data_IF_688314848392
#
_entry.id   IF_688314848392
#
_cell.length_a   1.000
_cell.length_b   1.000
_cell.length_c   1.000
_cell.angle_alpha   90.00
_cell.angle_beta   90.00
_cell.angle_gamma   90.00
#
_symmetry.space_group_name_H-M   'P 1'
#
loop_
_entity.id
_entity.type
_entity.pdbx_description
1 polymer ?
#
# COMPACT_ATOMS: atom_id res chain seq x y z
N UNK A 1 40.61 -24.65 -8.25
CA UNK A 1 40.73 -24.08 -7.13
C UNK A 1 39.07 -23.96 -6.22
N UNK A 2 39.01 -24.85 -5.33
CA UNK A 2 37.81 -24.64 -4.22
C UNK A 2 37.24 -23.09 -4.16
N UNK A 3 36.20 -22.67 -4.47
CA UNK A 3 35.80 -21.32 -3.70
C UNK A 3 35.73 -20.96 -2.59
N UNK A 4 35.97 -19.79 -1.86
CA UNK A 4 36.20 -19.75 -0.43
C UNK A 4 34.69 -19.95 0.01
N UNK A 5 33.64 -19.80 -0.67
CA UNK A 5 32.44 -20.11 -0.46
C UNK A 5 31.61 -21.55 0.11
N UNK A 6 32.63 -22.52 -0.83
CA UNK A 6 32.67 -23.84 -0.89
C UNK A 6 33.44 -24.63 0.38
N UNK A 7 34.48 -23.74 0.43
CA UNK A 7 35.13 -24.25 1.86
C UNK A 7 34.41 -23.35 2.95
N UNK A 8 34.01 -22.68 2.90
CA UNK A 8 32.93 -22.08 3.97
C UNK A 8 31.69 -23.13 4.36
N UNK A 9 31.36 -23.81 3.45
CA UNK A 9 29.90 -24.69 3.58
C UNK A 9 30.62 -25.62 4.23
N UNK A 10 31.82 -26.32 4.05
CA UNK A 10 32.50 -27.56 4.55
C UNK A 10 32.35 -27.49 6.52
N UNK A 11 32.63 -26.23 6.71
CA UNK A 11 32.95 -25.92 8.01
C UNK A 11 31.44 -26.15 8.48
N UNK A 12 32.14 -26.53 10.23
CA UNK A 12 30.49 -26.96 11.62
C UNK A 12 30.12 -25.43 11.65
N UNK A 13 28.88 -25.46 12.32
CA UNK A 13 27.84 -24.45 12.77
C UNK A 13 28.53 -23.47 13.59
N UNK A 14 29.40 -24.04 14.26
CA UNK A 14 30.12 -23.09 15.33
C UNK A 14 31.50 -22.62 14.71
N UNK A 15 32.18 -23.94 13.57
CA UNK A 15 33.11 -22.74 12.94
C UNK A 15 33.00 -21.45 12.29
N UNK A 16 31.98 -21.79 11.51
CA UNK A 16 31.52 -20.39 10.54
C UNK A 16 31.32 -19.46 11.44
N UNK A 17 30.64 -19.36 12.64
CA UNK A 17 30.47 -18.48 13.73
C UNK A 17 31.55 -17.71 13.92
N UNK A 18 32.35 -18.83 14.19
CA UNK A 18 33.85 -18.15 14.46
C UNK A 18 34.29 -17.43 13.36
N UNK A 19 34.62 -17.90 12.41
CA UNK A 19 35.02 -17.83 11.27
C UNK A 19 34.23 -15.89 10.94
N UNK A 20 32.81 -15.63 10.87
CA UNK A 20 31.80 -14.45 10.54
C UNK A 20 32.79 -13.69 11.62
N UNK A 21 33.01 -13.69 13.40
CA UNK A 21 33.32 -13.21 13.70
C UNK A 21 34.82 -12.87 13.70
N UNK A 22 35.89 -13.29 13.14
CA UNK A 22 36.92 -12.84 12.96
C UNK A 22 36.67 -12.32 11.61
N UNK A 23 36.39 -12.16 10.86
CA UNK A 23 36.25 -11.35 9.42
C UNK A 23 35.47 -10.31 9.11
N UNK A 24 34.10 -10.12 10.96
CA UNK A 24 33.95 -9.02 11.02
C UNK A 24 34.90 -7.93 12.01
N UNK A 25 36.22 -8.27 12.57
CA UNK A 25 37.07 -8.11 13.27
C UNK A 25 38.00 -7.89 12.70
N UNK A 26 38.63 -8.36 11.57
CA UNK A 26 39.34 -7.95 10.40
C UNK A 26 39.24 -6.61 9.49
N UNK A 27 38.13 -6.13 9.81
CA UNK A 27 37.66 -4.91 8.97
C UNK A 27 37.23 -5.68 7.80
N UNK A 28 36.96 -6.69 7.46
CA UNK A 28 36.07 -7.25 6.35
C UNK A 28 34.99 -6.05 6.09
N UNK A 29 34.78 -5.83 5.40
CA UNK A 29 32.79 -4.72 5.35
C UNK A 29 32.20 -6.10 4.16
N UNK A 30 31.44 -6.65 4.97
CA UNK A 30 30.74 -7.12 4.11
C UNK A 30 29.82 -6.06 3.48
N UNK A 31 29.48 -5.97 1.86
CA UNK A 31 28.88 -5.10 1.06
C UNK A 31 27.93 -4.75 1.96
N UNK A 32 28.04 -3.41 2.54
CA UNK A 32 26.80 -2.66 3.33
C UNK A 32 25.74 -2.23 2.65
N UNK A 33 25.34 -2.51 1.43
CA UNK A 33 24.15 -2.68 0.13
C UNK A 33 23.16 -2.30 0.90
N UNK A 34 22.74 -3.37 2.29
CA UNK A 34 21.62 -3.16 2.67
C UNK A 34 21.06 -1.89 3.41
N UNK A 35 21.38 -0.71 3.39
CA UNK A 35 20.70 0.29 3.24
C UNK A 35 21.04 1.02 1.65
N UNK A 36 21.18 0.92 0.92
CA UNK A 36 21.40 1.41 -0.51
C UNK A 36 19.84 2.50 -0.60
N UNK A 37 19.87 3.74 -0.57
CA UNK A 37 18.39 4.20 -1.21
C UNK A 37 17.55 4.14 -2.29
N UNK A 38 16.24 3.86 -1.80
CA UNK A 38 15.81 3.63 -3.05
C UNK A 38 15.19 4.95 -3.99
N UNK A 39 15.14 4.79 -4.60
CA UNK A 39 14.51 6.43 -5.78
C UNK A 39 13.30 6.34 -6.41
N UNK A 40 11.85 6.59 -5.68
CA UNK A 40 10.71 7.05 -6.53
C UNK A 40 10.81 7.71 -7.78
N UNK A 41 10.81 7.01 -8.86
CA UNK A 41 10.54 7.99 -10.42
C UNK A 41 9.48 7.70 -11.27
N UNK A 42 8.82 7.16 -10.76
CA UNK A 42 6.64 7.72 -11.18
C UNK A 42 6.24 6.80 -10.19
N UNK A 43 4.94 7.87 -10.88
CA UNK A 43 4.05 7.40 -9.87
C UNK A 43 2.53 7.59 -10.98
N UNK A 44 1.74 6.58 -10.53
CA UNK A 44 0.21 6.56 -10.76
C UNK A 44 -0.41 6.34 -10.23
N UNK A 45 -1.65 7.03 -10.26
CA UNK A 45 -2.86 7.23 -9.12
C UNK A 45 -4.48 7.43 -9.20
N UNK A 46 -5.23 6.24 -9.04
CA UNK A 46 -6.74 6.89 -9.10
C UNK A 46 -7.13 6.42 -7.65
N UNK A 47 -7.88 8.07 -7.51
CA UNK A 47 -8.18 8.09 -6.13
C UNK A 47 -9.51 8.81 -5.90
N UNK A 48 -11.14 8.69 -5.28
CA UNK A 48 -11.77 9.90 -4.73
C UNK A 48 -11.38 11.19 -5.27
N UNK A 49 -12.80 11.90 -5.63
CA UNK A 49 -12.46 13.31 -6.42
C UNK A 49 -12.34 13.25 -7.61
N UNK A 50 -12.22 12.59 -8.72
CA UNK A 50 -11.73 12.19 -9.79
C UNK A 50 -10.17 12.43 -10.29
N UNK A 51 -9.98 11.97 -9.05
CA UNK A 51 -8.08 12.06 -9.04
C UNK A 51 -7.38 11.20 -10.33
N UNK A 52 -6.70 11.74 -11.09
CA UNK A 52 -6.61 10.66 -12.40
C UNK A 52 -5.16 10.53 -11.94
N UNK A 53 -4.22 11.24 -11.33
CA UNK A 53 -2.97 11.26 -11.39
C UNK A 53 -2.40 12.20 -10.08
N UNK A 54 -1.15 12.61 -9.95
CA UNK A 54 -0.26 12.97 -8.76
C UNK A 54 -0.47 14.33 -9.37
N UNK A 55 -1.04 14.82 -10.61
CA UNK A 55 -0.96 16.39 -10.17
C UNK A 55 -2.06 16.84 -9.64
N UNK A 56 -3.64 15.99 -10.15
CA UNK A 56 -5.03 16.47 -9.38
C UNK A 56 -4.91 15.87 -8.28
N UNK A 57 -4.45 14.97 -7.83
CA UNK A 57 -4.12 14.53 -6.24
C UNK A 57 -3.74 15.62 -5.73
N UNK A 58 -2.83 15.93 -6.01
CA UNK A 58 -1.81 17.54 -5.21
C UNK A 58 -3.13 18.39 -4.89
N UNK A 59 -3.24 18.70 -6.24
CA UNK A 59 -4.62 19.98 -6.14
C UNK A 59 -5.91 19.73 -5.37
N UNK A 60 -6.68 18.50 -4.87
CA UNK A 60 -7.21 18.00 -4.17
C UNK A 60 -6.63 18.54 -2.92
N UNK A 61 -5.66 17.80 -2.14
CA UNK A 61 -5.02 17.97 -0.83
C UNK A 61 -4.81 19.45 -0.91
N UNK A 62 -4.27 19.98 -1.73
CA UNK A 62 -4.30 21.76 -1.58
C UNK A 62 -5.37 22.72 -1.45
N UNK A 63 -6.34 22.45 -2.04
CA UNK A 63 -7.75 22.71 -1.83
C UNK A 63 -8.37 22.20 -0.47
N UNK A 64 -7.72 21.24 0.25
CA UNK A 64 -8.31 20.35 1.12
C UNK A 64 -9.96 19.90 0.95
N UNK A 65 -10.29 19.25 -0.38
CA UNK A 65 -11.50 18.79 -0.71
C UNK A 65 -11.67 17.30 0.21
N UNK A 66 -13.06 17.55 0.69
CA UNK A 66 -13.70 16.50 1.40
C UNK A 66 -14.45 15.53 0.06
N UNK A 67 -13.88 14.30 -0.50
CA UNK A 67 -14.44 13.64 -1.21
C UNK A 67 -15.60 12.12 -0.73
N UNK A 68 -15.92 12.36 0.24
CA UNK A 68 -16.93 11.44 0.78
C UNK A 68 -18.07 12.11 0.45
N UNK A 69 -18.74 10.90 0.09
CA UNK A 69 -19.98 10.88 -0.49
C UNK A 69 -21.27 9.52 -0.14
N UNK A 70 -22.26 9.63 -0.97
CA UNK A 70 -22.66 8.24 -0.27
C UNK A 70 -22.99 7.58 -1.33
N UNK A 71 -22.84 6.28 -1.32
CA UNK A 71 -22.95 4.84 -1.87
C UNK A 71 -23.46 5.10 -3.39
N UNK A 72 -22.88 5.53 -4.08
CA UNK A 72 -23.53 5.62 -5.62
C UNK A 72 -24.21 4.23 -5.71
N UNK A 73 -25.40 4.89 -6.76
CA UNK A 73 -26.60 3.58 -6.96
C UNK A 73 -26.01 2.39 -8.06
N UNK A 74 -25.16 2.74 -8.50
CA UNK A 74 -24.74 1.58 -9.53
C UNK A 74 -23.34 0.70 -8.97
N UNK A 75 -23.35 0.91 -7.26
CA UNK A 75 -22.12 0.00 -6.51
C UNK A 75 -23.65 -1.12 -5.84
N UNK A 76 -24.27 -0.72 -4.93
CA UNK A 76 -25.53 -0.90 -4.40
C UNK A 76 -26.24 0.48 -4.05
N UNK A 77 -28.16 -0.63 -3.59
CA UNK A 77 -28.70 -0.21 -3.03
C UNK A 77 -28.67 0.53 -1.24
N UNK A 78 -27.70 1.94 -0.95
CA UNK A 78 -27.41 1.96 0.21
C UNK A 78 -28.81 2.00 1.20
N UNK A 79 -29.99 2.57 0.96
CA UNK A 79 -30.98 2.49 1.92
C UNK A 79 -31.29 0.73 2.10
N UNK A 80 -31.48 0.06 1.24
CA UNK A 80 -31.65 -1.09 1.32
C UNK A 80 -31.02 -1.68 2.67
N UNK A 81 -29.45 -1.43 2.95
CA UNK A 81 -28.61 -2.01 3.58
C UNK A 81 -28.24 -1.70 4.84
N UNK A 82 -28.95 0.13 5.07
CA UNK A 82 -28.59 0.90 6.31
C UNK A 82 -29.54 0.51 6.98
N UNK A 83 -29.38 0.82 8.91
CA UNK A 83 -29.98 0.62 9.88
C UNK A 83 -29.11 1.66 10.77
N UNK A 84 -29.50 2.69 11.21
CA UNK A 84 -28.89 3.09 12.28
C UNK A 84 -28.55 2.21 13.68
N UNK A 85 -29.23 1.02 14.11
CA UNK A 85 -28.91 0.57 14.75
C UNK A 85 -28.00 -0.71 14.45
N UNK A 86 -26.81 -0.31 15.18
CA UNK A 86 -25.89 -1.47 14.79
C UNK A 86 -26.04 -3.10 15.02
N UNK A 87 -27.28 -3.16 16.06
CA UNK A 87 -27.46 -4.93 16.57
C UNK A 87 -28.40 -5.29 15.25
N UNK A 88 -29.00 -4.33 14.29
CA UNK A 88 -29.85 -4.93 12.93
C UNK A 88 -29.01 -5.63 12.21
N UNK A 89 -29.47 -7.26 11.85
CA UNK A 89 -29.31 -8.26 11.20
C UNK A 89 -29.16 -7.98 10.19
N UNK A 90 -27.69 -8.03 9.14
CA UNK A 90 -27.46 -7.42 7.66
C UNK A 90 -27.48 -6.48 7.20
N UNK A 91 -27.30 -5.58 8.37
CA UNK A 91 -27.76 -3.73 7.38
C UNK A 91 -25.95 -3.77 8.35
N UNK A 92 -25.94 -2.26 7.27
CA UNK A 92 -24.74 -1.43 8.01
C UNK A 92 -25.23 0.00 8.41
N UNK A 93 -24.54 0.38 9.50
CA UNK A 93 -24.43 2.02 9.75
C UNK A 93 -24.19 2.80 9.39
N UNK A 94 -23.56 2.87 8.18
CA UNK A 94 -23.40 4.29 7.33
C UNK A 94 -23.85 3.69 5.74
N UNK A 95 -24.01 5.10 4.99
CA UNK A 95 -24.25 4.82 3.98
C UNK A 95 -22.95 5.98 2.94
N UNK A 96 -21.97 5.98 3.46
CA UNK A 96 -21.22 6.98 3.09
C UNK A 96 -19.58 6.13 2.80
N UNK A 97 -18.83 6.35 1.60
CA UNK A 97 -17.39 6.09 1.06
C UNK A 97 -16.80 7.31 0.11
N UNK A 98 -15.37 7.12 -0.32
CA UNK A 98 -14.92 7.43 -0.77
C UNK A 98 -14.61 6.97 -2.08
N UNK A 99 -15.65 7.19 -3.28
CA UNK A 99 -15.41 6.44 -4.59
C UNK A 99 -14.86 7.00 -6.02
N UNK A 100 -14.47 6.39 -6.72
CA UNK A 100 -13.39 6.55 -7.85
C UNK A 100 -14.68 6.12 -8.82
N UNK A 101 -14.87 7.15 -9.75
CA UNK A 101 -15.96 7.11 -10.97
C UNK A 101 -15.09 5.82 -11.73
N UNK A 102 -16.66 5.43 -12.42
CA UNK A 102 -15.64 4.51 -13.94
C UNK A 102 -15.28 3.10 -13.61
N UNK A 103 -15.14 2.42 -12.77
CA UNK A 103 -14.74 1.46 -12.12
C UNK A 103 -14.73 0.14 -13.23
N UNK A 104 -16.15 0.63 -14.10
CA UNK A 104 -16.24 -0.66 -15.02
C UNK A 104 -15.37 -0.23 -16.15
N UNK A 105 -15.20 0.94 -16.78
CA UNK A 105 -14.36 1.52 -17.73
C UNK A 105 -13.25 0.88 -17.41
N UNK A 106 -12.47 0.16 -18.52
CA UNK A 106 -11.47 -0.50 -19.32
C UNK A 106 -11.00 -0.65 -20.52
N UNK A 107 -9.63 0.20 -20.86
CA UNK A 107 -9.36 -0.37 -22.49
C UNK A 107 -8.49 -1.89 -22.54
N UNK A 108 -9.95 -2.44 -23.18
CA UNK A 108 -9.32 -3.86 -22.78
C UNK A 108 -8.81 -4.39 -24.29
N UNK A 109 -8.80 -3.22 -24.90
CA UNK A 109 -7.91 -3.44 -26.66
C UNK A 109 -6.59 -3.03 -26.75
N UNK A 110 -6.34 -2.01 -25.92
CA UNK A 110 -4.95 -1.62 -25.45
C UNK A 110 -3.77 -2.75 -24.89
N UNK A 111 -4.68 -3.58 -24.05
CA UNK A 111 -4.30 -4.42 -23.32
C UNK A 111 -4.26 -6.15 -24.24
N UNK A 112 -4.95 -5.64 -25.38
CA UNK A 112 -4.98 -7.31 -26.10
C UNK A 112 -6.04 -8.29 -25.01
N UNK A 113 -6.70 -7.75 -24.44
CA UNK A 113 -7.59 -8.66 -23.79
C UNK A 113 -9.42 -8.54 -24.51
N UNK A 114 -9.79 -9.99 -24.69
CA UNK A 114 -11.00 -10.01 -25.25
C UNK A 114 -12.02 -9.52 -24.47
N UNK A 115 -13.24 -8.82 -24.56
CA UNK A 115 -14.21 -8.36 -23.86
C UNK A 115 -14.76 -9.49 -23.08
N UNK A 116 -15.00 -10.83 -23.57
CA UNK A 116 -15.38 -11.74 -22.48
C UNK A 116 -14.03 -12.20 -20.98
N UNK A 117 -12.85 -12.05 -21.80
CA UNK A 117 -11.84 -11.79 -20.61
C UNK A 117 -11.79 -11.01 -19.90
N UNK A 118 -12.65 -9.73 -20.12
CA UNK A 118 -12.40 -8.61 -19.49
C UNK A 118 -13.29 -8.81 -18.76
N UNK A 119 -14.16 -8.87 -18.78
CA UNK A 119 -15.88 -9.19 -18.54
C UNK A 119 -15.44 -9.77 -16.98
N UNK A 120 -14.65 -11.29 -17.29
CA UNK A 120 -14.33 -12.10 -16.09
C UNK A 120 -13.59 -11.13 -14.89
N UNK A 121 -12.44 -10.34 -15.15
CA UNK A 121 -11.58 -9.66 -14.63
C UNK A 121 -12.21 -8.54 -13.75
N UNK A 122 -11.85 -9.26 -12.16
CA UNK A 122 -11.59 -8.25 -11.17
C UNK A 122 -11.62 -6.71 -11.82
N UNK A 123 -12.43 -5.73 -11.31
CA UNK A 123 -12.34 -4.05 -12.00
C UNK A 123 -10.55 -3.58 -10.93
N UNK A 124 -10.38 -4.43 -9.99
CA UNK A 124 -8.78 -4.18 -8.58
C UNK A 124 -7.88 -4.23 -10.08
N UNK A 125 -8.25 -5.43 -11.11
CA UNK A 125 -7.13 -5.91 -11.61
C UNK A 125 -6.78 -5.26 -13.03
N UNK A 126 -8.06 -4.50 -13.69
CA UNK A 126 -8.06 -3.57 -14.98
C UNK A 126 -7.37 -1.94 -14.19
N UNK A 127 -7.56 -2.01 -13.28
CA UNK A 127 -7.56 -0.74 -12.94
C UNK A 127 -5.68 -0.63 -12.65
N UNK A 128 -5.26 -1.53 -12.05
CA UNK A 128 -4.07 -1.91 -11.43
C UNK A 128 -3.26 -1.77 -12.56
N UNK A 129 -3.65 -2.97 -13.62
CA UNK A 129 -3.02 -2.67 -15.12
C UNK A 129 -2.91 -1.09 -16.15
N UNK A 130 -3.95 0.07 -15.97
CA UNK A 130 -4.13 1.22 -16.58
C UNK A 130 -3.06 1.85 -15.44
N UNK A 131 -2.96 1.90 -14.10
CA UNK A 131 -2.37 2.76 -13.32
C UNK A 131 -0.89 2.38 -13.18
N UNK A 132 -0.29 0.83 -13.44
CA UNK A 132 0.54 0.52 -13.67
C UNK A 132 1.48 0.88 -15.08
N UNK A 133 0.78 1.02 -16.00
CA UNK A 133 1.17 1.77 -17.24
C UNK A 133 1.35 2.88 -17.47
N UNK A 134 0.58 4.07 -16.79
CA UNK A 134 0.38 5.52 -16.25
C UNK A 134 1.82 5.53 -14.93
N UNK A 135 2.05 5.28 -14.34
CA UNK A 135 3.41 5.16 -14.01
C UNK A 135 4.52 4.95 -14.48
N UNK A 136 4.57 3.94 -15.35
CA UNK A 136 5.46 3.66 -15.86
C UNK A 136 5.89 5.01 -17.48
N UNK A 137 4.85 5.24 -17.51
CA UNK A 137 4.96 7.00 -18.95
C UNK A 137 4.97 8.19 -17.75
N UNK A 138 4.51 8.46 -16.65
CA UNK A 138 5.09 9.01 -15.57
C UNK A 138 6.47 9.13 -15.10
N UNK A 139 7.06 7.90 -15.14
CA UNK A 139 8.83 7.48 -14.93
C UNK A 139 9.48 8.04 -15.95
N UNK A 140 8.81 8.13 -17.56
CA UNK A 140 9.56 8.16 -18.85
C UNK A 140 9.97 7.16 -19.20
N UNK A 141 9.61 5.78 -18.61
CA UNK A 141 9.93 4.49 -18.97
C UNK A 141 9.44 3.69 -19.95
N UNK A 142 9.26 3.56 -21.22
CA UNK A 142 8.75 2.92 -22.22
C UNK A 142 8.22 1.23 -21.78
N UNK A 143 6.99 1.19 -21.54
CA UNK A 143 7.17 -0.27 -21.06
C UNK A 143 7.56 -0.97 -21.86
N UNK A 144 7.81 -1.37 -23.02
CA UNK A 144 8.25 -2.50 -23.78
C UNK A 144 9.43 -2.39 -23.47
N UNK A 145 10.26 -1.59 -23.12
CA UNK A 145 11.58 -1.76 -22.97
C UNK A 145 12.13 -2.42 -21.47
N UNK A 146 11.18 -2.59 -21.20
CA UNK A 146 11.23 -3.43 -19.37
C UNK A 146 10.90 -5.18 -19.96
N UNK A 147 10.54 -5.94 -21.28
CA UNK A 147 10.61 -6.84 -21.90
C UNK A 147 12.04 -8.21 -21.35
N UNK A 148 11.51 -9.15 -20.85
CA UNK A 148 12.61 -9.65 -20.76
C UNK A 148 13.85 -9.18 -19.09
N UNK A 149 13.07 -7.86 -18.78
CA UNK A 149 14.07 -7.51 -17.48
C UNK A 149 13.90 -8.20 -16.39
N UNK A 150 14.52 -8.13 -15.27
CA UNK A 150 14.10 -8.23 -13.98
C UNK A 150 13.63 -7.49 -13.23
N UNK A 151 12.35 -6.76 -13.54
CA UNK A 151 11.47 -5.98 -13.21
C UNK A 151 10.53 -6.50 -12.22
N UNK A 152 10.67 -6.24 -10.73
CA UNK A 152 9.34 -6.91 -9.97
C UNK A 152 8.21 -6.22 -9.92
N UNK A 153 6.79 -6.87 -9.44
CA UNK A 153 5.85 -6.34 -9.02
C UNK A 153 5.35 -6.41 -7.54
N UNK A 154 4.86 -6.18 -7.30
CA UNK A 154 4.51 -5.81 -5.40
C UNK A 154 2.98 -5.11 -5.00
N UNK A 155 2.34 -5.63 -5.25
CA UNK A 155 0.96 -4.81 -4.79
C UNK A 155 -0.20 -4.93 -3.93
N UNK A 156 -0.56 -4.48 -3.11
CA UNK A 156 -1.56 -4.87 -2.01
C UNK A 156 -3.11 -5.18 -2.50
N UNK A 157 -3.25 -6.28 -2.40
CA UNK A 157 -4.85 -6.32 -2.45
C UNK A 157 -5.50 -7.00 -1.38
N UNK A 158 -6.46 -6.99 -1.05
CA UNK A 158 -7.73 -7.87 -0.14
C UNK A 158 -8.68 -7.77 -0.40
N UNK A 159 -9.51 -7.41 -1.03
CA UNK A 159 -10.75 -7.07 -1.33
C UNK A 159 -11.35 -8.51 -2.48
N UNK A 160 -12.26 -8.88 -2.28
CA UNK A 160 -13.04 -10.01 -2.82
C UNK A 160 -14.26 -10.11 -3.46
N UNK A 161 -14.83 -8.56 -3.06
CA UNK A 161 -16.40 -8.05 -4.00
C UNK A 161 -16.23 -9.05 -5.05
N UNK A 162 -15.72 -8.90 -5.65
CA UNK A 162 -16.02 -9.36 -7.28
C UNK A 162 -16.49 -10.62 -7.69
N UNK A 163 -16.06 -11.57 -6.46
CA UNK A 163 -15.41 -12.81 -6.66
C UNK A 163 -16.84 -13.13 -6.14
N UNK A 164 -17.55 -12.49 -5.01
CA UNK A 164 -18.56 -12.45 -4.39
C UNK A 164 -20.13 -12.40 -5.25
N UNK A 165 -19.88 -11.47 -5.76
CA UNK A 165 -20.90 -10.69 -7.11
C UNK A 165 -20.67 -12.01 -7.98
N UNK A 166 -19.74 -12.25 -8.68
CA UNK A 166 -19.72 -13.76 -9.74
C UNK A 166 -20.54 -14.66 -8.88
N UNK A 167 -20.13 -15.06 -8.07
CA UNK A 167 -20.64 -16.51 -7.15
C UNK A 167 -22.13 -16.38 -6.99
N UNK A 168 -22.87 -14.90 -6.54
CA UNK A 168 -24.28 -14.91 -7.01
C UNK A 168 -24.64 -15.19 -8.38
N UNK A 169 -23.90 -15.10 -9.38
CA UNK A 169 -24.66 -15.44 -10.94
C UNK A 169 -23.80 -16.03 -11.56
N UNK A 170 -24.25 -17.27 -10.69
CA UNK A 170 -23.45 -18.89 -11.63
C UNK A 170 -23.67 -19.09 -12.73
N UNK A 171 -24.73 -18.65 -13.28
CA UNK A 171 -24.83 -18.87 -14.71
C UNK A 171 -23.09 -18.61 -15.37
N UNK A 172 -22.73 -17.47 -14.79
CA UNK A 172 -22.07 -16.82 -15.92
C UNK A 172 -20.65 -17.13 -15.91
N UNK A 173 -20.24 -18.36 -14.96
CA UNK A 173 -18.95 -18.48 -14.12
C UNK A 173 -18.37 -19.72 -15.38
N UNK A 174 -17.28 -19.19 -15.90
CA UNK A 174 -16.39 -19.43 -16.99
C UNK A 174 -15.14 -19.89 -16.17
N UNK A 175 -14.32 -20.39 -17.73
CA UNK A 175 -12.54 -20.47 -17.32
C UNK A 175 -11.96 -19.01 -16.84
N UNK A 176 -11.72 -17.98 -17.45
CA UNK A 176 -11.38 -16.92 -16.57
C UNK A 176 -12.19 -16.08 -15.60
N UNK A 177 -12.93 -16.77 -14.62
CA UNK A 177 -13.53 -16.43 -13.51
C UNK A 177 -11.91 -17.14 -13.02
N UNK A 178 -11.41 -18.48 -13.14
CA UNK A 178 -9.86 -18.60 -12.34
C UNK A 178 -8.62 -18.14 -12.44
N UNK A 179 -8.99 -16.84 -13.62
CA UNK A 179 -7.56 -15.96 -13.73
C UNK A 179 -7.95 -14.76 -13.60
N UNK A 180 -9.32 -14.22 -13.63
CA UNK A 180 -9.85 -13.17 -13.54
C UNK A 180 -9.98 -12.36 -11.58
N UNK A 181 -10.15 -13.11 -11.14
CA UNK A 181 -10.77 -12.46 -9.32
C UNK A 181 -9.26 -13.43 -8.82
N UNK A 182 -8.23 -14.43 -8.57
CA UNK A 182 -7.18 -14.60 -7.44
C UNK A 182 -6.62 -13.36 -7.46
N UNK A 183 -6.24 -12.56 -6.40
CA UNK A 183 -4.94 -11.71 -6.30
C UNK A 183 -3.87 -11.79 -6.93
N UNK A 184 -3.16 -13.19 -6.76
CA UNK A 184 -2.03 -13.03 -7.69
C UNK A 184 -2.26 -13.39 -9.36
N UNK A 185 -2.94 -13.50 -9.95
CA UNK A 185 -3.63 -12.99 -11.40
C UNK A 185 -3.42 -11.49 -11.52
N UNK A 186 -3.80 -10.78 -10.83
CA UNK A 186 -3.59 -9.65 -10.82
C UNK A 186 -2.40 -9.18 -10.88
N UNK A 187 -0.87 -9.64 -9.90
CA UNK A 187 0.19 -8.90 -10.15
C UNK A 187 0.91 -9.87 -11.57
N UNK A 188 0.46 -11.12 -11.81
CA UNK A 188 0.89 -11.97 -12.42
C UNK A 188 0.29 -11.65 -14.33
N UNK A 189 -0.29 -10.99 -14.58
CA UNK A 189 -1.02 -10.22 -15.20
C UNK A 189 0.05 -9.18 -15.85
N UNK A 190 0.34 -8.15 -14.84
CA UNK A 190 0.94 -7.06 -15.17
C UNK A 190 2.23 -7.75 -15.51
N UNK A 191 2.94 -8.72 -14.85
CA UNK A 191 4.32 -9.42 -15.30
C UNK A 191 4.50 -9.76 -16.95
N UNK A 192 2.89 -10.69 -16.90
CA UNK A 192 2.37 -11.44 -18.41
C UNK A 192 2.21 -10.01 -19.54
N UNK A 193 1.82 -9.16 -19.84
CA UNK A 193 1.60 -7.71 -20.29
C UNK A 193 2.93 -7.42 -20.24
N UNK A 194 3.48 -6.91 -19.36
CA UNK A 194 5.11 -6.09 -19.72
C UNK A 194 6.20 -6.89 -19.94
N UNK A 195 5.89 -8.69 -20.05
CA UNK A 195 6.81 -9.57 -20.19
C UNK A 195 8.15 -9.01 -19.15
N UNK A 196 7.60 -9.45 -17.40
CA UNK A 196 8.67 -8.72 -16.71
C UNK A 196 9.22 -10.30 -16.37
N UNK A 197 10.60 -10.36 -15.70
CA UNK A 197 10.96 -11.68 -15.16
C UNK A 197 11.48 -11.47 -13.67
N UNK A 198 10.99 -10.21 -13.63
CA UNK A 198 11.21 -10.51 -11.77
C UNK A 198 10.17 -11.32 -10.97
N UNK A 199 9.87 -11.15 -9.56
CA UNK A 199 9.00 -11.71 -8.72
C UNK A 199 7.95 -11.01 -8.78
N UNK A 200 6.64 -11.21 -8.82
CA UNK A 200 5.46 -10.90 -8.81
C UNK A 200 4.77 -11.26 -7.49
N UNK A 201 4.67 -10.27 -6.74
CA UNK A 201 3.55 -10.73 -5.05
C UNK A 201 2.57 -9.79 -4.90
N UNK A 202 1.34 -10.63 -4.80
CA UNK A 202 0.27 -9.92 -4.21
C UNK A 202 0.35 -10.30 -2.55
N UNK A 203 0.32 -9.21 -2.19
CA UNK A 203 0.18 -8.85 -0.88
C UNK A 203 -0.96 -8.64 0.10
N UNK A 204 -1.39 -9.41 1.18
CA UNK A 204 -2.34 -8.82 1.91
C UNK A 204 -2.24 -9.22 3.31
N UNK A 205 -1.79 -7.96 3.52
CA UNK A 205 -1.85 -7.75 5.29
C UNK A 205 -3.05 -6.32 5.86
N UNK A 206 -4.25 -6.82 5.37
CA UNK A 206 -5.26 -5.47 5.28
C UNK A 206 -4.44 -4.02 5.23
N UNK A 207 -4.67 -3.45 5.98
CA UNK A 207 -4.74 -1.49 5.57
C UNK A 207 -2.87 -1.25 5.61
N UNK A 208 -2.37 -2.03 6.30
CA UNK A 208 -0.41 -2.21 5.79
C UNK A 208 0.11 -2.78 4.50
N UNK A 209 -0.95 -3.07 3.54
CA UNK A 209 -0.98 -4.32 2.18
C UNK A 209 0.25 -3.50 1.50
N UNK A 210 -0.77 -2.67 0.84
CA UNK A 210 0.44 -1.16 -0.46
C UNK A 210 1.69 -0.82 0.21
N UNK A 211 1.96 -0.86 1.99
CA UNK A 211 3.07 0.03 2.55
C UNK A 211 4.39 -1.43 2.47
N UNK A 212 3.44 -2.43 2.71
CA UNK A 212 4.68 -3.85 2.74
C UNK A 212 4.88 -3.98 1.10
N UNK A 213 4.02 -4.35 0.04
CA UNK A 213 4.54 -4.32 -1.01
C UNK A 213 5.24 -3.45 -1.66
N UNK A 214 5.53 -1.55 -1.11
CA UNK A 214 7.12 -0.99 -1.25
C UNK A 214 7.49 -1.76 -0.45
N UNK A 215 7.46 -1.88 0.90
CA UNK A 215 8.66 -2.48 1.55
C UNK A 215 9.43 -3.70 1.05
N UNK A 216 8.68 -4.79 0.49
CA UNK A 216 9.11 -5.60 -0.16
C UNK A 216 9.76 -5.74 -1.30
N UNK A 217 9.39 -4.33 -1.98
CA UNK A 217 10.27 -3.92 -3.68
C UNK A 217 11.14 -3.06 -3.54
N UNK A 218 11.55 -2.51 -1.90
CA UNK A 218 12.83 -1.90 -1.85
C UNK A 218 13.91 -2.93 -1.30
N UNK A 219 13.45 -3.99 -0.72
CA UNK A 219 13.99 -5.14 -0.22
C UNK A 219 14.66 -6.16 -1.36
N UNK A 220 13.61 -6.05 -2.47
CA UNK A 220 14.12 -6.45 -3.76
C UNK A 220 15.42 -5.99 -4.36
N UNK A 221 14.96 -4.82 -4.27
CA UNK A 221 15.83 -3.75 -5.13
C UNK A 221 17.29 -3.98 -4.20
N UNK A 222 17.65 -3.28 -3.43
CA UNK A 222 18.41 -3.76 -2.41
C UNK A 222 19.54 -5.12 -2.19
N UNK A 223 18.43 -6.15 -1.94
CA UNK A 223 18.80 -7.48 -2.54
C UNK A 223 19.29 -7.91 -3.75
N UNK A 224 19.19 -7.07 -5.13
CA UNK A 224 19.50 -7.29 -6.41
C UNK A 224 18.72 -7.86 -7.44
N UNK A 225 18.05 -9.05 -6.81
CA UNK A 225 16.68 -9.69 -7.33
C UNK A 225 16.02 -8.92 -8.35
N UNK A 226 16.13 -7.64 -8.37
CA UNK A 226 15.03 -6.31 -9.29
C UNK A 226 15.99 -5.43 -9.42
N UNK A 227 15.70 -4.73 -10.37
CA UNK A 227 16.40 -3.45 -10.88
C UNK A 227 15.72 -2.14 -10.76
N UNK A 228 14.51 -2.40 -11.42
CA UNK A 228 13.47 -1.79 -11.03
C UNK A 228 12.01 -2.50 -10.24
N UNK A 229 11.07 -1.93 -9.84
CA UNK A 229 9.92 -2.51 -8.72
C UNK A 229 8.97 -1.48 -9.28
N UNK A 230 7.53 -1.99 -9.19
CA UNK A 230 6.54 -1.54 -9.34
C UNK A 230 5.62 -2.14 -8.37
N UNK A 231 5.38 -0.95 -7.50
CA UNK A 231 4.45 -1.17 -6.14
C UNK A 231 3.51 -0.76 -5.98
N UNK A 232 2.74 -0.72 -4.78
CA UNK A 232 1.25 -0.05 -4.93
C UNK A 232 0.02 -1.31 -3.84
N UNK A 233 -0.70 -0.59 -4.47
CA UNK A 233 -2.51 -1.16 -4.33
C UNK A 233 -3.64 -0.88 -4.61
N UNK A 234 -4.63 -1.63 -4.87
CA UNK A 234 -5.83 -1.22 -4.86
C UNK A 234 -7.09 -1.41 -3.96
N UNK A 235 -8.20 -1.30 -3.80
CA UNK A 235 -9.09 -1.40 -3.06
C UNK A 235 -10.19 -1.05 -4.16
N UNK A 236 -11.55 -1.57 -4.28
CA UNK A 236 -12.37 -1.17 -4.71
C UNK A 236 -13.86 -1.76 -3.48
N UNK A 237 -14.68 -1.03 -3.87
CA UNK A 237 -15.89 -1.27 -2.53
C UNK A 237 -17.05 -2.15 -3.37
N UNK A 238 -17.10 -3.49 -3.86
CA UNK A 238 -18.01 -3.38 -4.43
C UNK A 238 -19.49 -4.64 -4.04
N UNK A 239 -19.79 -4.53 -3.10
CA UNK A 239 -20.28 -5.19 -2.43
C UNK A 239 -20.62 -4.28 -1.12
N UNK A 240 -21.45 -4.49 -0.37
CA UNK A 240 -22.05 -4.16 0.91
C UNK A 240 -21.58 -5.20 1.90
N UNK A 241 -20.98 -6.72 2.25
CA UNK A 241 -20.66 -7.04 2.97
C UNK A 241 -19.61 -6.73 3.82
N UNK A 242 -18.85 -6.50 3.47
CA UNK A 242 -17.84 -5.80 4.29
C UNK A 242 -18.10 -4.57 4.81
N UNK A 243 -18.77 -3.81 4.52
CA UNK A 243 -19.36 -2.76 5.07
C UNK A 243 -20.20 -3.20 6.23
N UNK A 244 -21.35 -4.11 6.19
CA UNK A 244 -21.80 -5.09 7.38
C UNK A 244 -20.95 -5.32 8.09
N UNK A 245 -20.07 -6.47 8.18
CA UNK A 245 -19.47 -6.72 9.18
C UNK A 245 -18.05 -5.82 9.67
N UNK A 246 -17.86 -4.90 9.50
CA UNK A 246 -17.50 -3.75 9.60
C UNK A 246 -18.15 -3.04 10.81
N UNK A 247 -19.46 -2.57 10.29
CA UNK A 247 -20.38 -2.26 11.23
C UNK A 247 -20.57 -3.05 12.45
N UNK A 248 -20.89 -4.16 12.58
CA UNK A 248 -20.61 -5.33 13.57
C UNK A 248 -20.01 -4.97 14.29
N UNK A 249 -19.20 -4.17 13.96
CA UNK A 249 -16.98 -4.76 14.83
C UNK A 249 -17.56 -2.97 15.56
N UNK A 250 -18.19 -2.07 14.80
CA UNK A 250 -18.34 -0.50 15.53
C UNK A 250 -16.79 0.31 14.62
N UNK A 251 -16.63 -0.50 13.65
CA UNK A 251 -15.23 0.41 13.65
C UNK A 251 -15.65 1.48 12.17
N UNK A 252 -16.78 1.14 11.35
CA UNK A 252 -17.52 2.29 10.89
C UNK A 252 -17.89 3.40 11.43
N UNK A 253 -17.27 5.11 11.03
CA UNK A 253 -18.61 6.00 11.05
C UNK A 253 -19.73 6.54 11.32
N UNK A 254 -20.86 5.97 11.81
CA UNK A 254 -21.50 6.61 11.27
C UNK A 254 -22.19 8.07 10.54
N UNK A 255 -21.25 9.22 10.61
CA UNK A 255 -21.40 10.17 10.13
C UNK A 255 -20.52 10.60 9.05
N UNK A 256 -19.72 9.56 8.30
CA UNK A 256 -18.80 9.06 7.03
C UNK A 256 -17.40 9.68 7.42
N UNK A 257 -17.04 10.13 8.19
CA UNK A 257 -15.89 11.00 8.15
C UNK A 257 -14.31 10.27 9.10
N UNK A 258 -13.52 10.18 8.53
CA UNK A 258 -12.32 9.98 9.55
C UNK A 258 -11.61 11.24 9.82
N UNK A 259 -12.33 11.40 11.09
CA UNK A 259 -11.90 12.53 11.98
C UNK A 259 -10.48 12.34 12.72
N UNK A 260 -9.57 12.26 12.14
CA UNK A 260 -8.33 11.62 12.44
C UNK A 260 -7.81 12.30 14.00
N UNK A 261 -7.50 12.00 14.76
CA UNK A 261 -6.79 12.49 16.20
C UNK A 261 -8.06 13.99 17.18
N UNK A 262 -9.28 13.68 16.58
CA UNK A 262 -9.73 14.83 16.79
C UNK A 262 -11.06 14.12 17.95
N UNK A 263 -11.80 14.69 18.70
CA UNK A 263 -12.34 14.81 19.44
C UNK A 263 -14.04 13.46 19.03
N UNK A 264 -14.00 14.15 18.22
CA UNK A 264 -15.66 13.78 17.69
C UNK A 264 -15.15 12.38 16.84
N UNK A 265 -13.55 11.50 17.24
CA UNK A 265 -13.46 10.66 16.31
C UNK A 265 -14.44 9.04 17.06
N UNK A 266 -15.31 8.27 16.29
CA UNK A 266 -16.05 7.29 16.24
C UNK A 266 -16.22 6.19 14.94
N UNK A 267 -14.85 6.39 14.56
CA UNK A 267 -14.73 5.30 13.64
C UNK A 267 -14.07 5.81 12.28
N UNK A 268 -13.93 4.99 10.87
CA UNK A 268 -13.42 5.51 9.94
C UNK A 268 -14.50 5.11 8.62
N UNK A 269 -14.32 5.92 7.97
CA UNK A 269 -14.79 5.62 6.26
C UNK A 269 -14.05 4.83 4.82
N UNK A 270 -14.57 3.82 4.79
CA UNK A 270 -14.28 3.36 3.48
C UNK A 270 -14.12 4.19 2.65
N UNK A 271 -12.64 4.08 1.88
CA UNK A 271 -12.17 4.56 0.33
C UNK A 271 -11.91 3.60 -0.47
N UNK A 272 -11.86 3.72 -1.94
CA UNK A 272 -11.74 3.39 -2.79
C UNK A 272 -10.10 3.89 -3.88
N UNK A 273 -9.42 3.10 -4.48
CA UNK A 273 -8.37 3.61 -5.20
C UNK A 273 -7.41 2.79 -5.55
N UNK A 274 -6.50 3.18 -6.29
CA UNK A 274 -5.28 2.63 -6.84
C UNK A 274 -4.11 3.60 -7.08
N UNK A 275 -3.01 3.08 -6.18
CA UNK A 275 -1.66 3.71 -6.78
C UNK A 275 -0.52 2.97 -6.77
N UNK A 276 0.71 3.41 -7.84
CA UNK A 276 1.52 2.49 -8.18
C UNK A 276 2.88 3.76 -8.18
N UNK A 277 3.83 3.16 -7.40
CA UNK A 277 4.98 3.50 -7.67
C UNK A 277 5.83 2.78 -8.18
N UNK A 278 6.93 3.76 -9.31
CA UNK A 278 7.75 2.84 -9.66
C UNK A 278 9.64 3.25 -9.00
N UNK A 279 9.82 2.39 -8.82
CA UNK A 279 11.01 2.10 -7.69
C UNK A 279 12.23 1.86 -8.68
N UNK A 280 13.69 2.52 -8.09
CA UNK A 280 14.78 2.17 -8.73
C UNK A 280 15.90 2.08 -7.29
N UNK A 281 17.06 1.26 -7.02
CA UNK A 281 18.11 1.91 -6.52
C UNK A 281 18.35 3.71 -6.90
N UNK A 282 18.92 4.04 -5.80
CA UNK A 282 19.57 5.38 -6.55
C UNK A 282 20.20 5.57 -7.09
N UNK A 283 21.59 5.14 -6.81
CA UNK A 283 22.39 4.98 -7.91
C UNK A 283 22.30 4.33 -9.41
N UNK A 284 21.23 3.75 -9.48
CA UNK A 284 20.65 3.46 -10.44
C UNK A 284 20.34 4.25 -11.33
N UNK A 285 18.90 5.42 -10.95
CA UNK A 285 18.24 6.02 -10.92
C UNK A 285 19.07 7.52 -11.54
N UNK A 286 20.37 7.73 -10.65
CA UNK A 286 21.09 8.71 -10.95
C UNK A 286 21.81 8.56 -12.63
N UNK A 287 22.28 7.03 -12.59
CA UNK A 287 23.34 6.39 -13.86
C UNK A 287 22.22 6.63 -15.15
N UNK A 288 21.11 6.48 -15.08
CA UNK A 288 20.25 6.21 -16.33
C UNK A 288 19.56 7.53 -16.31
N UNK A 289 19.73 8.95 -15.18
CA UNK A 289 19.10 10.19 -15.60
C UNK A 289 17.16 9.98 -15.62
N UNK A 290 17.72 9.38 -14.36
CA UNK A 290 15.81 9.01 -14.13
C UNK A 290 15.28 10.81 -13.50
N UNK A 291 14.23 11.09 -13.92
CA UNK A 291 13.71 11.82 -12.66
C UNK A 291 13.28 11.05 -11.45
N UNK A 292 14.17 11.87 -10.17
CA UNK A 292 13.90 11.54 -8.79
C UNK A 292 12.94 12.37 -8.07
N UNK A 293 11.27 12.26 -7.94
CA UNK A 293 10.56 12.21 -7.07
C UNK A 293 10.94 12.09 -6.09
N UNK A 294 11.54 11.25 -5.06
CA UNK A 294 11.78 11.11 -3.47
C UNK A 294 12.61 10.05 -3.20
N UNK A 295 12.88 9.98 -2.26
CA UNK A 295 14.23 9.43 -2.00
C UNK A 295 13.45 8.28 -0.56
N UNK A 296 13.25 6.76 -0.71
CA UNK A 296 13.17 6.04 0.61
C UNK A 296 14.40 5.69 0.78
N UNK A 297 14.87 6.23 2.07
CA UNK A 297 16.16 5.91 2.74
C UNK A 297 15.86 4.87 3.57
N UNK A 298 14.67 4.58 4.12
CA UNK A 298 14.46 3.82 5.29
C UNK A 298 12.93 2.63 4.89
N UNK A 299 12.84 1.62 5.37
CA UNK A 299 11.76 0.88 5.50
C UNK A 299 11.60 -0.07 6.54
N UNK A 300 10.31 -0.41 7.71
CA UNK A 300 10.52 -1.72 8.24
C UNK A 300 9.19 -2.18 8.76
N UNK A 301 8.66 -3.23 8.66
CA UNK A 301 7.85 -3.71 9.12
C UNK A 301 7.48 -4.61 10.35
N UNK A 302 6.34 -4.91 11.21
CA UNK A 302 6.89 -5.91 11.92
C UNK A 302 5.37 -5.89 12.25
N UNK A 303 4.69 -6.86 13.66
CA UNK A 303 3.66 -7.40 14.04
C UNK A 303 3.39 -6.72 15.62
N UNK A 304 2.36 -6.54 15.16
CA UNK A 304 1.79 -5.91 17.11
C UNK A 304 1.62 -7.59 18.02
N UNK A 305 2.37 -8.63 17.29
CA UNK A 305 2.23 -9.57 18.57
C UNK A 305 1.01 -9.50 19.70
N UNK A 306 1.62 -10.29 20.73
CA UNK A 306 0.14 -10.59 21.89
C UNK A 306 -0.61 -8.73 22.28
N UNK A 307 -1.33 -8.63 21.84
CA UNK A 307 -1.63 -7.23 22.77
C UNK A 307 -3.38 -7.91 23.60
N UNK A 308 -4.02 -6.31 23.69
CA UNK A 308 -5.60 -7.16 24.44
C UNK A 308 -6.55 -7.11 23.51
N UNK A 309 -5.94 -7.62 22.48
CA UNK A 309 -7.23 -8.63 21.55
C UNK A 309 -6.53 -8.56 20.35
N UNK A 310 -6.89 -9.47 18.85
CA UNK A 310 -6.35 -9.76 17.64
C UNK A 310 -6.64 -8.41 16.93
N UNK A 311 -7.37 -7.35 17.36
CA UNK A 311 -7.44 -6.20 16.47
C UNK A 311 -7.09 -4.58 17.28
N UNK A 312 -6.39 -5.05 18.83
CA UNK A 312 -6.80 -3.70 19.40
C UNK A 312 -5.30 -3.58 19.18
N UNK A 313 -4.59 -2.20 18.60
CA UNK A 313 -3.25 -1.96 18.53
C UNK A 313 -2.24 -1.96 19.71
N UNK A 314 -0.89 -2.36 19.84
CA UNK A 314 -0.41 -1.78 20.43
C UNK A 314 1.20 -0.96 20.27
N UNK A 315 1.51 0.28 21.22
CA UNK A 315 2.04 1.16 21.27
C UNK A 315 3.66 0.95 21.34
N UNK A 316 3.66 -0.01 22.03
CA UNK A 316 5.32 -0.67 22.18
C UNK A 316 5.80 -1.09 20.61
N UNK A 317 5.22 -1.74 19.66
CA UNK A 317 5.54 -2.39 18.60
C UNK A 317 5.09 -1.40 17.55
N UNK A 318 4.51 -0.69 17.46
CA UNK A 318 4.33 0.69 16.96
C UNK A 318 5.66 2.04 17.05
N UNK A 319 6.25 1.39 18.28
CA UNK A 319 7.51 2.47 18.61
C UNK A 319 8.67 1.78 18.41
N UNK A 320 8.46 0.43 17.85
CA UNK A 320 9.78 -0.85 17.87
C UNK A 320 10.09 -0.63 16.07
N UNK A 321 8.63 -0.41 15.07
CA UNK A 321 8.67 -0.42 14.05
C UNK A 321 9.17 0.94 13.48
N UNK A 322 8.16 2.00 13.93
CA UNK A 322 9.53 3.56 13.55
C UNK A 322 10.47 3.69 14.15
N UNK A 323 11.34 3.40 14.92
CA UNK A 323 12.39 3.38 15.73
C UNK A 323 13.59 2.40 14.59
N UNK A 324 12.61 1.44 14.20
CA UNK A 324 13.43 0.49 13.16
C UNK A 324 13.65 0.91 11.96
N UNK A 325 12.55 1.67 11.33
CA UNK A 325 12.84 2.33 10.08
C UNK A 325 13.37 3.77 10.04
N UNK A 326 13.94 4.60 11.12
CA UNK A 326 14.61 5.46 11.39
C UNK A 326 16.10 4.85 11.47
N UNK A 327 16.04 3.99 12.21
CA UNK A 327 17.26 3.32 12.07
C UNK A 327 18.28 2.98 11.03
N UNK A 328 16.95 2.25 10.11
CA UNK A 328 17.62 2.13 8.98
C UNK A 328 18.02 2.83 7.83
N UNK A 329 17.00 4.22 8.05
CA UNK A 329 17.50 5.28 7.26
C UNK A 329 18.44 6.30 7.45
N UNK A 330 18.87 6.00 9.06
CA UNK A 330 20.01 6.81 9.50
C UNK A 330 19.23 8.48 9.52
N UNK A 331 18.10 8.33 10.41
CA UNK A 331 18.06 9.64 10.70
C UNK A 331 17.28 9.71 11.84
N UNK A 332 17.49 10.56 12.79
CA UNK A 332 17.43 10.97 13.73
C UNK A 332 15.73 11.26 14.23
N UNK A 333 14.77 11.27 14.91
CA UNK A 333 13.76 11.86 15.29
C UNK A 333 13.32 13.06 15.36
N UNK A 334 14.61 14.20 15.83
CA UNK A 334 14.25 15.57 15.74
C UNK A 334 14.51 16.00 14.27
N UNK A 335 14.55 14.99 13.16
CA UNK A 335 15.10 15.75 11.80
C UNK A 335 13.85 15.95 10.71
N UNK A 336 12.66 14.62 11.63
CA UNK A 336 11.21 15.07 10.87
C UNK A 336 10.28 15.58 11.02
N UNK A 337 10.18 16.48 10.28
CA UNK A 337 9.30 17.25 10.11
C UNK A 337 7.99 17.27 9.67
N UNK A 338 7.22 15.61 9.14
CA UNK A 338 5.85 14.90 8.96
C UNK A 338 6.28 13.97 9.37
N UNK A 339 4.58 13.58 9.51
CA UNK A 339 4.35 12.01 9.48
C UNK A 339 3.21 11.82 8.87
N UNK A 340 3.08 11.04 7.63
CA UNK A 340 1.87 10.63 7.15
C UNK A 340 1.74 9.65 8.36
N UNK A 341 0.04 10.15 9.38
CA UNK A 341 -0.41 8.79 10.14
C UNK A 341 -1.16 7.83 9.78
N UNK A 342 -1.49 6.86 10.29
CA UNK A 342 -2.30 5.83 10.06
C UNK A 342 -4.00 6.59 10.04
N UNK A 343 -3.90 7.00 11.21
CA UNK A 343 -5.20 8.26 11.68
C UNK A 343 -6.52 8.21 11.26
N UNK A 344 -6.94 7.22 11.84
CA UNK A 344 -8.36 6.21 10.87
C UNK A 344 -9.31 6.93 11.63
N UNK A 345 -9.33 8.07 12.63
CA UNK A 345 -10.28 8.79 13.74
C UNK A 345 -11.48 7.29 14.19
N UNK A 346 -10.57 6.36 14.95
CA UNK A 346 -11.23 5.83 15.77
C UNK A 346 -10.80 5.74 16.97
N UNK A 347 -11.73 5.36 18.15
CA UNK A 347 -11.61 5.85 19.45
C UNK A 347 -10.71 5.99 20.35
N UNK A 348 -10.14 4.35 19.98
CA UNK A 348 -8.88 3.67 20.55
C UNK A 348 -7.89 3.55 20.02
N UNK A 349 -7.71 3.74 18.24
CA UNK A 349 -6.47 3.95 17.22
C UNK A 349 -5.67 4.92 17.31
N UNK A 350 -6.50 6.10 17.27
CA UNK A 350 -6.13 6.90 17.21
C UNK A 350 -5.16 7.93 18.46
N UNK A 351 -5.43 7.65 19.94
CA UNK A 351 -4.63 8.05 21.23
C UNK A 351 -3.64 7.15 21.20
N UNK A 352 -3.52 5.40 20.89
CA UNK A 352 -2.18 4.82 20.54
C UNK A 352 -1.06 5.59 20.15
N UNK A 353 -2.30 5.39 18.22
CA UNK A 353 -0.60 6.03 17.84
C UNK A 353 -0.35 7.23 18.03
N UNK A 354 -0.84 8.16 18.34
CA UNK A 354 -0.64 9.64 19.12
C UNK A 354 0.48 9.67 20.28
N UNK A 355 0.01 8.37 21.18
CA UNK A 355 1.18 8.66 22.21
C UNK A 355 2.37 7.71 21.52
N UNK A 356 2.33 6.89 20.61
CA UNK A 356 3.85 6.04 20.24
C UNK A 356 4.29 7.21 19.50
N UNK A 357 3.52 7.60 18.67
CA UNK A 357 4.21 9.01 17.72
C UNK A 357 5.23 9.94 18.47
N UNK A 358 4.80 10.59 19.54
CA UNK A 358 5.10 11.49 20.46
C UNK A 358 5.92 10.89 21.03
N UNK A 359 5.82 9.70 22.09
CA UNK A 359 7.08 9.05 22.33
C UNK A 359 8.35 8.56 21.68
N UNK A 360 7.92 8.68 19.92
CA UNK A 360 9.42 8.42 19.42
C UNK A 360 10.24 9.87 18.77
N UNK A 361 8.62 10.58 18.49
CA UNK A 361 9.36 11.96 17.88
C UNK A 361 9.67 13.50 18.97
N UNK A 362 8.93 13.16 19.92
CA UNK A 362 8.94 14.02 21.27
C UNK A 362 7.94 14.79 21.03
N UNK A 363 7.67 15.26 22.53
CA UNK A 363 6.32 15.91 22.62
C UNK A 363 7.11 17.46 22.85
N UNK A 364 7.39 18.49 22.13
CA UNK A 364 7.83 19.79 21.96
C UNK A 364 9.56 19.76 22.05
N UNK A 365 9.91 20.33 21.20
CA UNK A 365 10.81 20.13 20.44
C UNK A 365 11.48 21.75 21.38
N UNK A 366 12.09 22.03 22.11
CA UNK A 366 12.69 23.16 22.58
C UNK A 366 12.32 24.65 22.17
N UNK A 367 12.08 25.52 22.93
CA UNK A 367 11.68 26.55 22.28
C UNK A 367 12.44 26.74 21.26
N UNK A 368 11.95 27.42 20.07
CA UNK A 368 12.52 27.56 18.24
C UNK A 368 12.36 26.82 17.40
N UNK A 369 12.21 25.15 18.05
CA UNK A 369 11.76 24.28 16.86
C UNK A 369 10.50 23.94 16.49
N UNK A 370 11.02 24.12 15.34
CA UNK A 370 9.58 23.76 14.53
C UNK A 370 9.18 22.34 15.01
N UNK A 371 8.12 22.26 15.36
CA UNK A 371 7.08 20.81 15.65
C UNK A 371 7.00 19.73 14.75
N UNK A 372 6.87 18.46 14.69
CA UNK A 372 6.59 17.42 13.90
C UNK A 372 5.30 17.44 13.64
N UNK A 373 4.80 17.98 12.25
CA UNK A 373 3.59 17.80 12.22
C UNK A 373 3.16 16.24 11.76
N UNK A 374 1.55 16.20 11.96
CA UNK A 374 0.88 15.35 11.90
C UNK A 374 -0.05 15.24 10.82
N UNK A 375 -0.09 14.17 9.91
CA UNK A 375 -1.59 14.59 8.68
C UNK A 375 -2.03 13.25 8.65
N UNK A 376 -3.61 13.05 7.69
CA UNK A 376 -3.91 12.10 7.53
C UNK A 376 -4.39 12.31 6.22
N UNK A 377 -4.54 11.85 4.96
CA UNK A 377 -5.04 11.78 4.00
C UNK A 377 -6.52 11.29 4.40
N UNK A 378 -6.49 10.29 4.68
CA UNK A 378 -7.85 9.38 5.28
C UNK A 378 -9.14 10.47 5.61
N UNK A 379 -8.62 12.01 5.73
CA UNK A 379 -9.50 12.80 6.17
C UNK A 379 -10.27 13.58 4.79
N UNK A 380 -9.20 13.64 3.87
CA UNK A 380 -9.50 14.03 2.22
C UNK A 380 -10.45 12.77 1.69
N UNK A 381 -9.98 11.58 1.69
CA UNK A 381 -10.46 10.00 0.65
C UNK A 381 -11.06 9.41 1.04
N UNK A 382 -11.04 9.36 2.95
CA UNK A 382 -11.24 8.08 3.40
C UNK A 382 -10.24 6.58 3.39
N UNK A 383 -10.40 5.54 4.47
CA UNK A 383 -9.73 4.59 4.25
C UNK A 383 -9.52 4.02 3.21
N UNK A 384 -8.58 3.73 2.58
CA UNK A 384 -8.33 3.02 1.30
C UNK A 384 -7.53 1.62 1.16
N UNK A 385 -8.23 0.96 2.81
CA UNK A 385 -7.70 -0.68 3.14
C UNK A 385 -6.27 -0.91 2.42
N UNK A 386 -6.67 -1.99 1.61
CA UNK A 386 -5.19 -2.41 1.12
C UNK A 386 -4.73 -1.25 0.15
N UNK A 387 -5.02 -0.44 -0.39
CA UNK A 387 -4.50 1.01 -0.68
C UNK A 387 -4.25 2.44 0.17
N UNK A 388 -4.54 1.73 1.53
CA UNK A 388 -4.55 3.18 1.78
C UNK A 388 -2.76 3.79 2.16
N UNK A 389 -2.01 2.49 2.53
CA UNK A 389 -0.60 2.40 2.92
C UNK A 389 0.25 3.34 1.40
N UNK A 390 -0.45 3.50 -0.12
CA UNK A 390 0.03 3.82 -1.08
C UNK A 390 -0.53 5.22 -1.45
N UNK A 391 -1.55 5.61 -1.06
CA UNK A 391 -1.78 6.91 -1.15
C UNK A 391 -1.44 7.37 0.14
N UNK A 392 -1.26 7.40 1.11
CA UNK A 392 -0.30 7.99 2.55
C UNK A 392 1.10 8.11 2.25
N UNK A 393 1.93 7.43 1.23
CA UNK A 393 2.99 7.27 0.09
C UNK A 393 3.05 8.49 -0.90
N UNK A 394 2.07 8.70 -1.38
CA UNK A 394 2.14 9.73 -2.47
C UNK A 394 1.67 10.62 -2.59
N UNK A 395 1.09 11.39 -1.51
CA UNK A 395 0.82 12.52 -0.27
C UNK A 395 2.19 12.86 0.00
#
# INVERSE_FOLDING_TARGET
>A
MTSLAERAAQLSPNARAALARELVRAGTTFPTDICEPVAVVGIGCRFPGNVTGPESFWQLLADGVDTIEQVPPDRWDADAFYDPDPSASGRMTTKWGGFVSDVDAFDADFFGITPREAVAMDPQHRMLLEVAWEALEHAGIPPDSLSGTRTGVMMGLSSWDYTIVNIERRADIDAYLSTGTPHCAAVGRIAYLLGLRGPAVAVDTACSSSLVAIHLACQSLRLRETDVALAGGVQLTLSPFTAIALSKWSALSPTGRCNSFDANADGFVRGEGCGVVVLKRLADAVRDQDRVLAVVRGSATNSDGRSNGMTAPNALAQRDVITSALKLADVTPDSVNYVETHGTGTVLGDPIEFESLAATYGLGKGQGESPCALGSVKTNIGHLEAAAGVAGFIK
#
